data_IF_876417647151
#
_entry.id   IF_876417647151
#
_cell.length_a   1.000
_cell.length_b   1.000
_cell.length_c   1.000
_cell.angle_alpha   90.00
_cell.angle_beta   90.00
_cell.angle_gamma   90.00
#
_symmetry.space_group_name_H-M   'P 1'
#
loop_
_entity.id
_entity.type
_entity.pdbx_description
1 polymer ?
#
# COMPACT_ATOMS: atom_id res chain seq x y z
N UNK A 1 -6.50 -6.41 -19.42
CA UNK A 1 -5.95 -6.44 -18.36
C UNK A 1 -5.82 -5.44 -17.48
N UNK A 2 -7.06 -5.55 -16.70
CA UNK A 2 -7.10 -3.91 -16.38
C UNK A 2 -6.55 -2.92 -14.87
N UNK A 3 -5.78 -2.71 -15.07
CA UNK A 3 -4.05 -2.06 -14.26
C UNK A 3 -4.94 -1.32 -13.44
N UNK A 4 -6.26 -0.77 -13.25
CA UNK A 4 -7.05 -0.18 -12.18
C UNK A 4 -6.59 -0.49 -10.78
N UNK A 5 -6.07 -1.64 -10.53
CA UNK A 5 -5.97 -1.75 -8.95
C UNK A 5 -4.38 -1.20 -8.93
N UNK A 6 -3.66 -1.30 -9.89
CA UNK A 6 -2.31 -0.74 -9.44
C UNK A 6 -2.17 0.88 -9.61
N UNK A 7 -3.24 1.15 -10.63
CA UNK A 7 -3.11 2.66 -10.79
C UNK A 7 -3.75 3.12 -9.50
N UNK A 8 -4.54 2.59 -8.70
CA UNK A 8 -5.20 3.12 -7.26
C UNK A 8 -4.15 2.89 -6.32
N UNK A 9 -3.44 2.06 -6.30
CA UNK A 9 -2.95 1.97 -5.57
C UNK A 9 -1.32 2.75 -5.64
N UNK A 10 -0.90 2.67 -6.79
CA UNK A 10 -0.01 4.35 -6.93
C UNK A 10 -0.41 5.55 -6.68
N UNK A 11 -2.15 5.72 -6.88
CA UNK A 11 -2.46 6.85 -6.75
C UNK A 11 -2.44 7.06 -5.00
N UNK A 12 -2.67 6.48 -4.21
CA UNK A 12 -2.85 6.47 -2.60
C UNK A 12 -1.80 6.65 -2.59
N UNK A 13 -0.89 5.80 -2.68
CA UNK A 13 0.87 5.95 -2.73
C UNK A 13 1.42 7.44 -2.95
N UNK A 14 1.13 7.56 -3.72
CA UNK A 14 1.37 9.63 -4.15
C UNK A 14 0.76 10.38 -3.28
N UNK A 15 -0.50 10.67 -2.89
CA UNK A 15 -1.10 11.02 -1.85
C UNK A 15 -0.39 10.96 -0.24
N UNK A 16 -0.65 9.71 0.06
CA UNK A 16 -0.31 9.78 1.73
C UNK A 16 1.20 9.55 1.97
N UNK A 17 1.86 8.89 0.67
CA UNK A 17 3.48 8.65 1.22
C UNK A 17 4.55 9.89 0.76
N UNK A 18 4.36 10.60 -0.55
CA UNK A 18 5.39 11.11 -1.27
C UNK A 18 4.78 12.40 -1.00
N UNK A 19 3.51 13.06 -1.41
CA UNK A 19 3.13 14.18 -1.15
C UNK A 19 3.00 14.82 0.35
N UNK A 20 2.70 13.81 1.19
CA UNK A 20 2.68 14.54 2.92
C UNK A 20 4.20 13.85 3.35
N UNK A 21 5.28 13.29 3.28
CA UNK A 21 6.15 13.15 3.86
C UNK A 21 7.43 13.64 3.04
N UNK A 22 7.22 13.61 2.09
CA UNK A 22 8.07 14.64 1.00
C UNK A 22 9.76 13.90 0.98
N UNK A 23 10.33 12.91 0.96
CA UNK A 23 11.47 12.25 1.04
C UNK A 23 12.30 13.00 0.17
N UNK A 24 13.45 13.51 0.74
CA UNK A 24 14.72 13.98 0.05
C UNK A 24 15.49 13.52 -0.34
N UNK A 25 15.53 12.18 0.21
CA UNK A 25 16.45 11.39 -1.13
C UNK A 25 15.24 10.16 -1.12
N UNK A 26 16.49 9.26 -1.80
CA UNK A 26 15.08 7.12 -3.03
C UNK A 26 15.78 6.87 -2.02
N UNK A 27 16.88 6.57 -0.89
CA UNK A 27 16.50 5.66 -0.35
C UNK A 27 15.66 5.77 1.06
N UNK A 28 14.54 7.55 1.12
CA UNK A 28 13.81 7.37 2.13
C UNK A 28 12.49 6.88 1.63
N UNK A 29 12.27 7.52 0.40
CA UNK A 29 11.59 6.96 -0.83
C UNK A 29 11.31 5.42 -0.79
N UNK A 30 12.47 4.69 -0.79
CA UNK A 30 12.72 3.18 -1.04
C UNK A 30 11.70 2.32 0.56
N UNK A 31 12.53 2.75 1.66
CA UNK A 31 11.80 2.52 2.81
C UNK A 31 10.55 2.47 3.41
N UNK A 32 10.04 3.63 2.97
CA UNK A 32 8.81 4.30 2.88
C UNK A 32 7.84 3.57 2.09
N UNK A 33 8.05 3.23 0.83
CA UNK A 33 7.21 2.39 -0.50
C UNK A 33 6.90 1.13 0.34
N UNK A 34 8.80 0.29 1.14
CA UNK A 34 8.74 -1.07 1.46
C UNK A 34 7.99 -0.90 2.82
N UNK A 35 7.55 -0.06 3.92
CA UNK A 35 6.73 0.13 5.05
C UNK A 35 5.36 0.19 4.39
N UNK A 36 4.83 0.85 3.55
CA UNK A 36 4.22 1.31 2.80
C UNK A 36 3.45 -0.51 2.63
N UNK A 37 4.02 -1.26 1.49
CA UNK A 37 3.75 -2.65 0.72
C UNK A 37 3.44 -3.39 1.99
N UNK A 38 4.42 -3.04 3.29
CA UNK A 38 4.10 -4.41 4.18
C UNK A 38 2.87 -3.94 4.89
N UNK A 39 2.38 -2.54 5.24
CA UNK A 39 1.14 -1.96 5.96
C UNK A 39 -0.09 -2.53 5.16
N UNK A 40 -0.05 -2.32 3.67
CA UNK A 40 -1.08 -2.42 3.19
C UNK A 40 -1.14 -4.16 3.12
N UNK A 41 0.07 -4.70 2.85
CA UNK A 41 -0.72 -6.38 2.62
C UNK A 41 -0.65 -7.18 4.03
N UNK A 42 -0.30 -6.86 5.14
CA UNK A 42 -0.26 -7.36 6.84
C UNK A 42 -1.46 -6.72 7.54
N UNK A 43 -1.49 -5.25 7.56
CA UNK A 43 -2.20 -4.45 8.17
C UNK A 43 -3.56 -3.91 8.20
N UNK A 44 -3.52 -3.65 6.89
CA UNK A 44 -4.55 -2.82 6.28
C UNK A 44 -5.71 -3.51 6.72
N UNK A 45 -6.70 -3.69 7.12
CA UNK A 45 -8.20 -3.96 7.41
C UNK A 45 -8.99 -3.66 6.18
N UNK A 46 -9.49 -4.62 5.27
CA UNK A 46 -10.25 -4.16 4.51
C UNK A 46 -11.80 -3.85 4.77
N UNK A 47 -12.31 -2.56 4.93
CA UNK A 47 -13.24 -2.25 5.62
C UNK A 47 -14.61 -3.46 4.84
N UNK A 48 -14.68 -3.78 4.01
CA UNK A 48 -15.52 -4.87 3.25
C UNK A 48 -15.16 -6.45 4.06
N UNK A 49 -14.53 -6.69 3.99
CA UNK A 49 -13.92 -7.98 4.84
C UNK A 49 -13.58 -8.19 6.22
N UNK A 50 -13.48 -7.20 6.98
CA UNK A 50 -13.24 -6.92 8.45
C UNK A 50 -11.35 -7.54 8.70
N UNK A 51 -10.94 -7.82 7.50
CA UNK A 51 -9.60 -8.78 7.78
C UNK A 51 -8.04 -8.14 6.56
N UNK A 52 -7.27 -8.21 7.04
CA UNK A 52 -6.19 -8.20 6.45
C UNK A 52 -6.37 -8.57 5.12
N UNK A 53 -5.12 -8.05 3.48
CA UNK A 53 -6.13 -8.67 2.17
C UNK A 53 -4.73 -10.18 2.26
N UNK A 54 -3.77 -10.16 2.86
CA UNK A 54 -3.17 -11.57 2.96
C UNK A 54 -3.85 -12.55 3.75
N UNK A 55 -4.42 -12.49 5.01
CA UNK A 55 -5.56 -13.28 5.70
C UNK A 55 -6.66 -14.00 4.35
N UNK A 56 -6.90 -13.19 3.94
CA UNK A 56 -7.86 -13.66 3.04
C UNK A 56 -7.46 -14.45 1.76
N UNK A 57 -6.24 -14.07 1.47
CA UNK A 57 -5.78 -15.21 0.36
C UNK A 57 -4.95 -16.55 0.92
N UNK A 58 -4.87 -16.99 2.09
CA UNK A 58 -4.87 -18.10 2.42
C UNK A 58 -6.11 -18.75 3.22
N UNK A 59 -7.59 -18.09 2.76
CA UNK A 59 -8.61 -18.43 3.09
C UNK A 59 -9.74 -19.14 1.86
N UNK A 60 -8.88 -19.46 0.77
CA UNK A 60 -9.52 -19.52 -0.33
C UNK A 60 -8.99 -20.63 -0.95
#
# INVERSE_FOLDING_TARGET
>A
YDNAMAENFFSILKTECIYRHKPKTLQEANELIDRYIYFYNHERIQTKTGVAPLSLRHSA
#
